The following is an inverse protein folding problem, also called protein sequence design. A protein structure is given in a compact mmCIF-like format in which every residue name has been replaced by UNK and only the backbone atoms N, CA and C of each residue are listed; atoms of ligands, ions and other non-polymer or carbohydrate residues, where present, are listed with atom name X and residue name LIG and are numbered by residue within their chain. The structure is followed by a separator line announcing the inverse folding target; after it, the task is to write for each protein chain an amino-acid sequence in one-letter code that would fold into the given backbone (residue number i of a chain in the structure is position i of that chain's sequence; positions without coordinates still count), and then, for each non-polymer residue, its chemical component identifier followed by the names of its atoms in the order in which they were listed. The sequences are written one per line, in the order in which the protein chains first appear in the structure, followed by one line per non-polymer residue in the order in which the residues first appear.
data_IF_320010271426
#
_entry.id   IF_320010271426
#
_cell.length_a   1.000
_cell.length_b   1.000
_cell.length_c   1.000
_cell.angle_alpha   90.00
_cell.angle_beta   90.00
_cell.angle_gamma   90.00
#
_symmetry.space_group_name_H-M   'P 1'
#
loop_
_entity.id
_entity.type
_entity.pdbx_description
1 polymer ?
#
# COMPACT_ATOMS: atom_id res chain seq x y z
N UNK A 1 25.74 -19.20 6.97
CA UNK A 1 25.41 -18.11 7.76
C UNK A 1 23.94 -17.93 7.13
N UNK A 2 22.73 -17.76 8.57
CA UNK A 2 22.18 -17.72 8.94
C UNK A 2 21.36 -16.43 9.19
N UNK A 3 20.70 -15.47 8.79
CA UNK A 3 20.54 -14.41 9.44
C UNK A 3 19.53 -14.42 10.07
N UNK A 4 19.30 -13.97 11.51
CA UNK A 4 18.76 -13.60 13.01
C UNK A 4 18.13 -12.12 12.47
N UNK A 5 16.79 -12.74 11.94
CA UNK A 5 15.60 -11.47 12.03
C UNK A 5 15.28 -11.51 13.16
N UNK A 6 15.68 -10.57 14.73
CA UNK A 6 14.71 -10.71 15.43
C UNK A 6 13.80 -9.02 16.03
N UNK A 7 12.76 -9.22 15.50
CA UNK A 7 11.71 -8.59 15.23
C UNK A 7 11.45 -7.79 16.42
N UNK A 8 12.08 -6.27 16.26
CA UNK A 8 11.81 -5.50 17.59
C UNK A 8 10.86 -4.98 18.00
N UNK A 9 9.33 -5.85 18.27
CA UNK A 9 7.89 -5.14 18.26
C UNK A 9 7.49 -6.00 19.43
N UNK A 10 8.36 -6.56 20.44
CA UNK A 10 7.92 -7.42 21.50
C UNK A 10 7.84 -5.99 22.34
N UNK A 11 6.76 -5.53 22.91
CA UNK A 11 6.13 -4.72 24.61
C UNK A 11 5.15 -3.97 24.30
N UNK A 12 4.31 -3.86 23.42
CA UNK A 12 2.94 -3.43 23.75
C UNK A 12 1.75 -3.87 24.04
N UNK A 13 1.84 -4.31 25.40
CA UNK A 13 1.05 -4.69 26.33
C UNK A 13 -0.26 -4.36 25.81
N UNK A 14 -1.18 -5.48 25.24
CA UNK A 14 -2.46 -5.03 25.28
C UNK A 14 -3.17 -5.35 25.79
N UNK A 15 -4.25 -4.69 27.05
CA UNK A 15 -4.56 -4.66 27.96
C UNK A 15 -5.43 -5.73 27.58
N UNK A 16 -5.47 -6.80 28.39
CA UNK A 16 -6.35 -7.57 27.84
C UNK A 16 -8.07 -7.64 28.50
N UNK A 17 -8.86 -7.10 27.64
CA UNK A 17 -10.06 -6.16 27.67
C UNK A 17 -10.86 -7.67 27.82
N UNK A 18 -10.99 -8.73 28.74
CA UNK A 18 -11.68 -9.74 28.50
C UNK A 18 -13.23 -9.28 29.68
N UNK A 19 -14.38 -8.26 28.32
CA UNK A 19 -15.24 -8.68 27.76
C UNK A 19 -15.50 -9.85 27.61
N UNK A 20 -16.35 -10.88 27.99
CA UNK A 20 -16.38 -12.32 27.03
C UNK A 20 -17.27 -12.00 25.89
N UNK A 21 -16.67 -11.39 24.40
CA UNK A 21 -17.64 -11.75 23.78
C UNK A 21 -18.33 -12.62 23.36
N UNK A 22 -19.90 -12.60 23.90
CA UNK A 22 -20.98 -13.55 23.78
C UNK A 22 -20.13 -14.38 22.03
N UNK A 23 -20.03 -15.62 21.96
CA UNK A 23 -19.78 -15.82 20.85
C UNK A 23 -21.12 -16.58 20.51
N UNK A 24 -21.90 -15.55 19.15
CA UNK A 24 -23.05 -15.68 18.86
C UNK A 24 -22.42 -16.70 17.67
N UNK A 25 -23.55 -17.57 17.51
CA UNK A 25 -23.36 -18.12 16.25
C UNK A 25 -23.44 -17.64 15.04
N UNK A 26 -22.30 -18.03 14.24
CA UNK A 26 -22.28 -17.32 12.66
C UNK A 26 -23.72 -18.09 11.90
N UNK A 27 -24.11 -17.55 11.12
CA UNK A 27 -25.17 -17.98 10.38
C UNK A 27 -24.36 -17.61 9.05
N UNK A 28 -24.30 -19.16 7.86
CA UNK A 28 -23.48 -19.22 6.77
C UNK A 28 -24.79 -19.28 5.65
N UNK A 29 -25.79 -19.44 6.25
CA UNK A 29 -26.63 -19.76 5.00
C UNK A 29 -26.73 -18.69 3.66
N UNK A 30 -26.10 -17.96 3.42
CA UNK A 30 -25.67 -16.73 2.35
C UNK A 30 -24.68 -17.14 1.86
N UNK A 31 -23.83 -17.64 2.33
CA UNK A 31 -22.10 -18.01 2.16
C UNK A 31 -21.52 -19.54 2.11
N UNK A 32 -22.13 -20.18 0.91
CA UNK A 32 -21.67 -21.37 0.71
C UNK A 32 -20.29 -21.49 0.42
N UNK A 33 -19.55 -22.94 0.89
CA UNK A 33 -18.62 -23.14 0.93
C UNK A 33 -17.78 -22.91 -0.94
N UNK A 34 -16.77 -22.68 -0.85
CA UNK A 34 -16.20 -22.44 -2.40
C UNK A 34 -16.01 -23.91 -2.96
N UNK A 35 -16.40 -23.94 -4.25
CA UNK A 35 -15.74 -25.43 -4.74
C UNK A 35 -14.15 -26.01 -4.72
N UNK A 36 -13.87 -27.26 -4.66
CA UNK A 36 -12.34 -27.08 -5.09
C UNK A 36 -11.57 -26.75 -6.36
N UNK A 37 -12.87 -26.55 -6.95
CA UNK A 37 -12.65 -25.97 -8.77
C UNK A 37 -12.13 -24.21 -8.39
N UNK A 38 -12.98 -23.64 -7.73
CA UNK A 38 -13.26 -22.44 -7.57
C UNK A 38 -12.19 -21.66 -6.69
N UNK A 39 -11.54 -22.58 -5.70
CA UNK A 39 -10.02 -22.55 -4.95
C UNK A 39 -8.85 -22.83 -5.66
N UNK A 40 -8.82 -24.35 -6.37
CA UNK A 40 -8.13 -24.13 -7.31
C UNK A 40 -7.36 -23.12 -8.20
N UNK A 41 -8.43 -22.24 -8.43
CA UNK A 41 -8.27 -20.84 -9.53
C UNK A 41 -7.84 -19.91 -9.14
N UNK A 42 -8.08 -19.62 -7.95
CA UNK A 42 -7.54 -18.66 -7.04
C UNK A 42 -6.16 -17.82 -7.26
N UNK A 43 -6.05 -17.06 -7.80
CA UNK A 43 -4.15 -16.53 -7.66
C UNK A 43 -4.26 -15.67 -6.51
N UNK A 44 -2.69 -15.24 -5.99
CA UNK A 44 -2.58 -14.71 -5.27
C UNK A 44 -2.48 -13.74 -6.05
N UNK A 45 -2.81 -12.11 -5.73
CA UNK A 45 -2.75 -11.72 -6.73
C UNK A 45 -2.02 -10.19 -5.78
N UNK A 46 -1.20 -10.30 -4.90
CA UNK A 46 -0.31 -9.49 -4.22
C UNK A 46 -0.93 -8.21 -3.66
N UNK A 47 0.31 -7.72 -3.57
CA UNK A 47 0.22 -6.03 -4.14
C UNK A 47 0.26 -5.39 -5.34
N UNK A 48 -1.03 -4.68 -5.84
CA UNK A 48 -0.79 -4.35 -7.14
C UNK A 48 0.78 -3.81 -7.66
N UNK A 49 1.52 -3.63 -8.34
CA UNK A 49 2.87 -3.35 -8.62
C UNK A 49 2.97 -2.01 -9.20
N UNK A 50 3.51 -0.95 -8.64
CA UNK A 50 3.26 0.43 -8.80
C UNK A 50 4.59 1.15 -9.88
N UNK A 51 5.01 0.10 -10.51
CA UNK A 51 5.81 0.34 -11.62
C UNK A 51 6.61 -0.94 -11.43
N UNK A 52 7.47 -1.18 -12.47
CA UNK A 52 8.49 -2.25 -12.81
C UNK A 52 9.47 -2.44 -11.46
N UNK A 53 9.26 -1.30 -10.84
CA UNK A 53 10.29 -1.56 -9.44
C UNK A 53 9.02 -0.54 -8.37
N UNK A 54 9.72 -1.34 -6.85
CA UNK A 54 9.00 -0.33 -5.76
C UNK A 54 9.10 1.36 -5.84
N UNK A 55 9.12 2.19 -5.51
CA UNK A 55 9.17 3.55 -5.23
C UNK A 55 10.08 3.59 -4.33
N UNK A 56 11.31 4.53 -4.72
CA UNK A 56 12.12 4.72 -3.36
C UNK A 56 11.94 5.90 -2.17
N UNK A 57 12.11 5.68 -0.92
CA UNK A 57 11.97 6.80 -0.79
C UNK A 57 13.37 7.63 -0.53
N UNK A 58 13.24 9.16 -0.70
CA UNK A 58 14.26 9.79 -1.18
C UNK A 58 13.85 11.51 -0.63
N UNK A 59 15.21 12.12 -0.37
CA UNK A 59 14.92 13.72 0.55
C UNK A 59 15.14 14.35 -0.52
N UNK A 60 14.83 15.17 -1.23
CA UNK A 60 15.07 16.41 -2.91
C UNK A 60 14.65 17.40 -1.81
N UNK A 61 15.48 18.25 -2.22
CA UNK A 61 14.85 19.80 -1.90
C UNK A 61 14.25 20.27 -3.71
N UNK A 62 13.61 21.09 -3.23
CA UNK A 62 12.25 22.19 -4.57
C UNK A 62 12.56 23.12 -3.87
N UNK A 63 12.87 24.01 -4.96
CA UNK A 63 12.06 25.62 -4.50
C UNK A 63 10.74 25.45 -4.20
N UNK A 64 10.79 26.62 -2.93
CA UNK A 64 9.03 26.59 -2.19
C UNK A 64 8.19 27.41 -3.74
N UNK A 65 8.94 27.83 -4.57
CA UNK A 65 7.56 28.21 -5.50
C UNK A 65 7.20 27.22 -6.29
N UNK A 66 8.39 26.62 -6.92
CA UNK A 66 7.75 24.97 -7.49
C UNK A 66 7.23 24.07 -6.79
N UNK A 67 7.33 24.08 -5.41
CA UNK A 67 6.45 22.97 -4.73
C UNK A 67 4.97 23.38 -4.79
N UNK A 68 4.94 24.86 -4.63
CA UNK A 68 3.32 25.88 -4.10
C UNK A 68 3.07 25.14 -5.56
N UNK A 69 3.45 25.22 -6.59
CA UNK A 69 2.82 25.24 -8.10
C UNK A 69 2.44 23.72 -8.86
N UNK A 70 3.18 22.73 -8.19
CA UNK A 70 2.76 21.67 -7.87
C UNK A 70 2.07 21.32 -7.01
N UNK A 71 1.23 21.10 -5.95
CA UNK A 71 0.67 21.47 -5.00
C UNK A 71 -0.98 22.10 -5.45
N UNK A 72 -0.72 23.07 -6.29
CA UNK A 72 -1.88 24.01 -7.00
C UNK A 72 -2.44 22.82 -8.29
N UNK A 73 -1.23 22.57 -9.29
CA UNK A 73 -1.74 21.79 -9.92
C UNK A 73 -2.20 20.09 -10.01
N UNK A 74 -1.68 19.59 -8.90
CA UNK A 74 -1.93 18.20 -8.29
C UNK A 74 -3.71 18.93 -7.63
N UNK A 75 -4.15 19.47 -7.17
CA UNK A 75 -5.06 19.79 -6.43
C UNK A 75 -6.27 19.83 -7.66
N UNK A 76 -5.59 20.33 -9.00
CA UNK A 76 -7.08 20.90 -9.89
C UNK A 76 -7.12 19.02 -10.93
N UNK A 77 -5.96 18.33 -10.57
CA UNK A 77 -6.43 17.18 -11.63
C UNK A 77 -6.62 16.15 -10.53
N UNK A 78 -6.66 16.42 -9.33
CA UNK A 78 -7.18 15.50 -8.19
C UNK A 78 -6.51 14.26 -8.07
N UNK A 79 -5.16 14.22 -8.55
CA UNK A 79 -3.76 13.56 -8.09
C UNK A 79 -3.16 13.94 -6.87
N UNK A 80 -2.22 13.31 -5.90
CA UNK A 80 -1.16 13.77 -5.17
C UNK A 80 -0.08 14.11 -5.73
N UNK A 81 0.28 15.19 -4.96
CA UNK A 81 1.85 15.88 -5.38
C UNK A 81 2.60 15.21 -5.68
N UNK A 82 2.84 14.01 -5.01
CA UNK A 82 4.19 12.88 -5.17
C UNK A 82 3.87 12.47 -6.23
N UNK A 83 2.95 11.54 -6.79
CA UNK A 83 2.48 11.06 -7.65
C UNK A 83 2.81 11.63 -8.98
N UNK A 84 2.68 13.10 -9.43
CA UNK A 84 2.38 13.94 -10.32
C UNK A 84 4.07 14.37 -10.62
N UNK A 85 4.62 14.76 -9.65
CA UNK A 85 6.41 15.14 -9.79
C UNK A 85 6.62 13.78 -10.47
N UNK A 86 6.40 12.41 -9.95
CA UNK A 86 7.03 10.95 -10.39
C UNK A 86 6.91 10.97 -11.49
N UNK A 87 5.23 11.60 -12.00
CA UNK A 87 4.68 11.13 -13.70
C UNK A 87 5.79 12.11 -14.53
N UNK A 88 5.89 13.15 -14.16
CA UNK A 88 6.71 14.43 -14.82
C UNK A 88 7.98 14.09 -15.07
N UNK A 89 8.70 13.43 -14.10
CA UNK A 89 9.97 13.12 -13.96
C UNK A 89 9.82 11.50 -14.80
N UNK A 90 9.17 11.08 -14.66
CA UNK A 90 9.11 9.79 -15.60
C UNK A 90 9.63 10.16 -17.35
N UNK A 91 7.90 11.07 -17.57
CA UNK A 91 7.56 11.58 -18.83
C UNK A 91 9.02 11.86 -19.77
N UNK A 92 10.04 12.63 -18.76
CA UNK A 92 11.12 13.68 -19.18
C UNK A 92 12.10 12.82 -19.45
N UNK A 93 12.00 11.83 -18.54
CA UNK A 93 13.20 10.60 -18.39
C UNK A 93 12.90 9.76 -20.26
N UNK A 94 11.79 9.39 -20.44
CA UNK A 94 11.34 8.88 -21.75
C UNK A 94 11.56 9.87 -23.29
N UNK A 95 11.64 11.50 -22.65
CA UNK A 95 12.08 11.95 -23.84
C UNK A 95 13.77 11.94 -24.27
N UNK A 96 14.46 11.79 -22.99
CA UNK A 96 16.19 12.04 -23.32
C UNK A 96 16.70 11.01 -23.76
N UNK A 97 16.17 9.57 -23.07
CA UNK A 97 16.34 8.04 -22.98
C UNK A 97 15.58 7.95 -24.77
#
# INVERSE_FOLDING_TARGET
MKKRSDSSVEGWRIAKKTSAIKKRKIDYSDIPPLTDEQLASMRRVGRPPLGDEPRQLIAIRLDPKVLRWLRAVATKRQVPYQSLINDMLASEMKKVG
#
